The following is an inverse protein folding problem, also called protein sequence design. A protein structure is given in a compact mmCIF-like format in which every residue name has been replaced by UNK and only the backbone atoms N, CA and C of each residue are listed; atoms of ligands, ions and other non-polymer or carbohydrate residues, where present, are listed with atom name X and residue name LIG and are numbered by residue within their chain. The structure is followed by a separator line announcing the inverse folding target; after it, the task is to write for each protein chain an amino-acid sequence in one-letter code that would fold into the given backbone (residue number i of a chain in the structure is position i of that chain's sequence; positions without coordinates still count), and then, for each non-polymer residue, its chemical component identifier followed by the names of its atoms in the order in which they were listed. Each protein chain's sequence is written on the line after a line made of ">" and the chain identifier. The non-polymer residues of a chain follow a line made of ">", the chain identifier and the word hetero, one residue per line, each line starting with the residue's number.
data_IF_091675224787
#
_entry.id   IF_091675224787
#
_cell.length_a   1.000
_cell.length_b   1.000
_cell.length_c   1.000
_cell.angle_alpha   90.00
_cell.angle_beta   90.00
_cell.angle_gamma   90.00
#
_symmetry.space_group_name_H-M   'P 1'
#
loop_
_entity.id
_entity.type
_entity.pdbx_description
1 polymer ?
#
# COMPACT_ATOMS: atom_id res chain seq x y z
N UNK A 1 0.77 10.96 -6.36
CA UNK A 1 0.79 11.00 -5.58
C UNK A 1 1.24 9.51 -4.74
N UNK A 2 1.56 9.88 -3.45
CA UNK A 2 2.43 8.73 -2.92
C UNK A 2 2.03 8.06 -1.85
N UNK A 3 1.63 6.57 -1.83
CA UNK A 3 1.07 5.78 -1.01
C UNK A 3 1.88 4.52 -0.35
N UNK A 4 1.66 4.12 0.90
CA UNK A 4 2.58 3.07 1.76
C UNK A 4 1.26 2.40 2.04
N UNK A 5 1.58 0.93 2.17
CA UNK A 5 1.08 -0.15 2.46
C UNK A 5 1.05 -0.59 3.75
N UNK A 6 0.49 -0.67 4.79
CA UNK A 6 0.84 -0.77 5.91
C UNK A 6 0.23 -2.00 6.72
N UNK A 7 0.99 -3.24 6.48
CA UNK A 7 0.19 -4.90 6.90
C UNK A 7 1.14 -5.35 8.08
N UNK A 8 0.06 -5.44 8.65
CA UNK A 8 0.38 -6.33 10.26
C UNK A 8 0.56 -8.13 10.19
N UNK A 9 2.20 -8.14 9.61
CA UNK A 9 2.47 -9.86 10.15
C UNK A 9 1.91 -11.01 9.84
N UNK A 10 0.73 -10.60 8.70
CA UNK A 10 0.19 -11.85 8.35
C UNK A 10 0.35 -11.98 6.65
N UNK A 11 0.55 -13.21 6.64
CA UNK A 11 1.22 -13.41 5.47
C UNK A 11 -0.06 -13.78 4.48
N UNK A 12 -1.04 -14.18 4.70
CA UNK A 12 -2.46 -14.50 4.33
C UNK A 12 -3.02 -12.38 3.56
N UNK A 13 -2.53 -11.59 4.18
CA UNK A 13 -2.84 -10.05 3.78
C UNK A 13 -1.81 -9.59 2.33
N UNK A 14 -0.76 -10.56 2.29
CA UNK A 14 0.20 -10.08 1.19
C UNK A 14 -0.65 -9.77 -0.44
N UNK A 15 -1.49 -10.58 -0.24
CA UNK A 15 -1.92 -10.71 -1.92
C UNK A 15 -3.39 -9.52 -2.03
N UNK A 16 -3.88 -9.33 -0.40
CA UNK A 16 -5.05 -8.26 -1.12
C UNK A 16 -4.42 -7.18 -1.20
N UNK A 17 -2.51 -6.71 -0.92
CA UNK A 17 -2.14 -5.66 -0.49
C UNK A 17 -1.30 -5.30 -1.74
N UNK A 18 -1.13 -6.41 -2.49
CA UNK A 18 -1.09 -6.88 -3.98
C UNK A 18 -1.96 -5.99 -4.76
N UNK A 19 -3.03 -6.63 -4.85
CA UNK A 19 -4.42 -6.13 -5.60
C UNK A 19 -4.53 -4.72 -5.30
N UNK A 20 -4.23 -3.87 -3.95
CA UNK A 20 -4.61 -2.64 -3.22
C UNK A 20 -3.61 -1.80 -4.32
N UNK A 21 -2.30 -2.52 -3.65
CA UNK A 21 -1.42 -1.39 -4.94
C UNK A 21 -1.04 -1.85 -6.07
N UNK A 22 -2.12 -2.09 -7.29
CA UNK A 22 -2.32 -2.48 -8.18
C UNK A 22 -3.40 -1.34 -8.91
N UNK A 23 -4.34 -1.16 -8.31
CA UNK A 23 -5.17 -0.38 -7.99
C UNK A 23 -4.97 1.06 -8.07
N UNK A 24 -4.51 1.07 -7.26
CA UNK A 24 -3.64 2.16 -6.52
C UNK A 24 -2.76 2.90 -7.84
N UNK A 25 -1.92 2.17 -8.10
CA UNK A 25 -0.67 2.42 -9.23
C UNK A 25 -1.61 2.57 -10.74
N UNK A 26 -2.66 2.27 -11.01
CA UNK A 26 -3.37 2.08 -12.44
C UNK A 26 -4.37 3.90 -12.06
N UNK A 27 -4.54 4.23 -10.77
CA UNK A 27 -4.55 5.86 -10.84
C UNK A 27 -3.27 6.81 -10.48
N UNK A 28 -2.55 6.37 -10.86
CA UNK A 28 -1.36 7.46 -11.01
C UNK A 28 -0.68 7.35 -9.99
N UNK A 29 -1.00 6.16 -8.40
CA UNK A 29 -0.27 6.76 -7.15
C UNK A 29 1.22 6.08 -7.44
N UNK A 30 2.15 5.89 -6.61
CA UNK A 30 3.15 5.62 -6.71
C UNK A 30 3.83 5.29 -4.87
N UNK A 31 3.94 3.74 -5.17
CA UNK A 31 4.61 3.31 -3.55
C UNK A 31 5.73 3.63 -3.05
N UNK A 32 5.99 3.85 -1.60
CA UNK A 32 6.95 4.55 -0.86
C UNK A 32 7.02 3.59 0.21
N UNK A 33 8.61 3.28 0.28
CA UNK A 33 8.88 2.26 1.63
C UNK A 33 8.85 2.67 3.08
N UNK A 34 8.32 4.23 3.22
CA UNK A 34 8.29 4.76 4.46
C UNK A 34 7.03 5.58 4.58
N UNK A 35 6.23 5.06 5.43
CA UNK A 35 4.89 5.59 5.81
C UNK A 35 5.10 6.99 5.85
N UNK A 36 6.01 7.72 6.57
CA UNK A 36 6.40 9.14 6.58
C UNK A 36 6.38 9.56 5.06
N UNK A 37 6.93 9.48 4.44
CA UNK A 37 6.66 9.80 2.41
C UNK A 37 5.59 9.57 1.84
N UNK A 38 4.24 8.78 2.59
CA UNK A 38 3.58 8.91 1.89
C UNK A 38 2.40 9.58 2.23
N UNK A 39 1.35 10.21 0.93
CA UNK A 39 0.06 10.92 1.22
C UNK A 39 -1.25 10.12 1.57
N UNK A 40 -0.61 9.16 1.41
CA UNK A 40 -1.60 7.88 1.70
C UNK A 40 -1.51 6.92 2.14
N UNK A 41 -2.06 6.67 3.15
CA UNK A 41 -1.71 5.66 4.08
C UNK A 41 -2.68 4.21 4.20
N UNK A 42 -2.71 3.20 3.99
CA UNK A 42 -3.66 2.12 3.98
C UNK A 42 -3.14 1.33 4.80
N UNK A 43 -4.17 0.93 5.69
CA UNK A 43 -3.96 0.09 6.67
C UNK A 43 -4.60 -1.35 6.43
N UNK A 44 -3.94 -1.91 6.54
CA UNK A 44 -4.25 -4.06 6.06
C UNK A 44 -3.77 -4.81 6.90
N UNK A 45 -5.30 -5.18 7.75
CA UNK A 45 -5.16 -6.11 9.27
C UNK A 45 -5.52 -7.50 9.07
#
# INVERSE_FOLDING_TARGET
>A
MKYHIWTEGCQMNVADSQRVASALERLGYSAVPRIEDAEVIVLNT
#
